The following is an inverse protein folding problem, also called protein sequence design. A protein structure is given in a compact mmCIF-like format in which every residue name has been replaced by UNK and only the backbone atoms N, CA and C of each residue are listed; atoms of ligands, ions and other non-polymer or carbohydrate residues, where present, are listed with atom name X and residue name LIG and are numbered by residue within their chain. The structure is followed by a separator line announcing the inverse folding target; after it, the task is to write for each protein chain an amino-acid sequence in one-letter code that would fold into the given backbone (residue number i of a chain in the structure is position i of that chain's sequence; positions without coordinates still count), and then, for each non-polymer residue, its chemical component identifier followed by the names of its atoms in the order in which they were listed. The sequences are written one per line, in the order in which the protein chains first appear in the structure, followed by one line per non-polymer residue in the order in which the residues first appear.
data_IF_799823994298
#
_entry.id   IF_799823994298
#
_cell.length_a   1.000
_cell.length_b   1.000
_cell.length_c   1.000
_cell.angle_alpha   90.00
_cell.angle_beta   90.00
_cell.angle_gamma   90.00
#
_symmetry.space_group_name_H-M   'P 1'
#
loop_
_entity.id
_entity.type
_entity.pdbx_description
1 polymer ?
#
# COMPACT_ATOMS: atom_id res chain seq x y z
N UNK A 1 -5.25 20.17 10.24
CA UNK A 1 -4.90 19.10 11.30
C UNK A 1 -4.43 18.26 10.19
N UNK A 2 -3.54 17.89 9.50
CA UNK A 2 -3.20 17.23 8.53
C UNK A 2 -3.62 15.50 8.54
N UNK A 3 -4.17 14.79 8.05
CA UNK A 3 -4.52 13.44 7.72
C UNK A 3 -3.61 12.61 6.80
N UNK A 4 -2.12 12.83 7.68
CA UNK A 4 -0.64 12.03 7.08
C UNK A 4 -0.20 10.80 7.90
N UNK A 5 -1.34 10.81 9.64
CA UNK A 5 -0.47 10.13 10.54
C UNK A 5 -0.72 8.57 10.56
N UNK A 6 -1.81 8.20 9.57
CA UNK A 6 -2.12 6.81 9.35
C UNK A 6 -1.40 6.03 8.37
N UNK A 7 -1.44 6.49 7.22
CA UNK A 7 -0.69 5.72 5.76
C UNK A 7 1.04 5.21 6.28
N UNK A 8 1.72 6.68 6.86
CA UNK A 8 3.05 6.65 6.68
C UNK A 8 3.76 5.06 7.78
N UNK A 9 2.69 5.49 9.01
CA UNK A 9 3.07 3.86 10.08
C UNK A 9 2.73 2.59 8.74
N UNK A 10 1.94 2.04 8.46
CA UNK A 10 1.54 1.15 7.62
C UNK A 10 3.07 0.65 6.10
N UNK A 11 2.89 2.25 5.82
CA UNK A 11 3.95 2.21 4.77
C UNK A 11 5.25 1.95 5.39
N UNK A 12 5.90 2.32 6.65
CA UNK A 12 7.08 1.72 7.42
C UNK A 12 7.34 -0.13 7.71
N UNK A 13 6.10 -0.62 7.93
CA UNK A 13 5.54 -1.65 8.35
C UNK A 13 5.84 -2.32 7.01
N UNK A 14 5.30 -2.05 5.87
CA UNK A 14 5.64 -2.64 4.68
C UNK A 14 6.67 -2.72 4.18
N UNK A 15 7.65 -1.84 4.08
CA UNK A 15 8.98 -1.19 3.81
C UNK A 15 10.33 -2.22 4.51
N UNK A 16 9.55 -2.85 6.09
CA UNK A 16 10.12 -3.97 7.04
C UNK A 16 10.05 -5.45 5.95
N UNK A 17 8.76 -5.52 6.02
CA UNK A 17 8.11 -6.13 5.01
C UNK A 17 8.99 -6.91 4.05
N UNK A 18 9.03 -6.11 3.18
CA UNK A 18 9.51 -6.11 1.76
C UNK A 18 11.27 -6.62 2.10
N UNK A 19 11.76 -5.71 3.12
CA UNK A 19 13.64 -5.84 3.33
C UNK A 19 13.64 -7.41 3.56
N UNK A 20 12.76 -8.27 4.66
CA UNK A 20 13.01 -9.25 4.93
C UNK A 20 12.17 -10.36 3.86
N UNK A 21 11.51 -10.25 3.18
CA UNK A 21 11.56 -10.94 1.83
C UNK A 21 12.43 -11.10 0.76
N UNK A 22 13.37 -10.08 0.48
CA UNK A 22 15.03 -9.98 0.04
C UNK A 22 16.27 -11.01 0.79
N UNK A 23 15.85 -10.91 2.01
CA UNK A 23 17.05 -12.22 2.49
C UNK A 23 16.36 -13.75 2.29
N UNK A 24 15.52 -13.88 2.36
CA UNK A 24 15.00 -15.18 1.86
C UNK A 24 14.27 -15.84 1.35
N UNK A 25 14.98 -15.13 -0.31
CA UNK A 25 14.56 -15.20 -1.61
C UNK A 25 12.95 -15.71 -1.71
N UNK A 26 12.21 -15.41 -0.97
CA UNK A 26 11.08 -15.75 -0.87
C UNK A 26 10.14 -15.03 -2.66
N UNK A 27 10.04 -15.80 -3.71
CA UNK A 27 9.85 -15.56 -4.89
C UNK A 27 7.91 -15.89 -5.50
N UNK A 28 7.18 -15.75 -3.79
CA UNK A 28 5.73 -15.43 -4.19
C UNK A 28 4.93 -14.25 -3.68
N UNK A 29 3.96 -14.32 -3.93
CA UNK A 29 3.06 -13.40 -3.29
C UNK A 29 2.89 -13.38 -1.87
N UNK A 30 3.06 -11.97 -0.78
CA UNK A 30 3.09 -12.04 0.48
C UNK A 30 2.20 -10.98 1.08
N UNK A 31 1.93 -10.97 2.67
CA UNK A 31 1.34 -10.03 2.86
C UNK A 31 1.20 -8.71 3.29
N UNK A 32 1.22 -7.72 2.55
CA UNK A 32 1.71 -6.36 3.29
C UNK A 32 0.11 -5.55 4.03
N UNK A 33 0.37 -4.99 4.73
CA UNK A 33 -0.72 -3.94 5.29
C UNK A 33 -1.46 -3.09 4.18
N UNK A 34 -2.61 -3.44 4.42
CA UNK A 34 -3.72 -1.97 3.50
C UNK A 34 -2.90 -0.76 4.05
N UNK A 35 -2.62 0.11 3.33
CA UNK A 35 -2.27 1.60 3.91
C UNK A 35 -3.71 2.52 3.44
N UNK A 36 -5.17 2.30 3.39
CA UNK A 36 -6.19 2.97 3.58
C UNK A 36 -6.09 4.09 4.28
N UNK A 37 -7.10 5.44 4.39
CA UNK A 37 -7.25 5.91 5.42
C UNK A 37 -8.04 5.68 6.62
N UNK A 38 -8.98 4.37 6.57
CA UNK A 38 -9.44 3.76 7.68
C UNK A 38 -8.40 3.96 8.84
N UNK A 39 -9.35 4.15 10.24
CA UNK A 39 -8.22 4.21 11.42
C UNK A 39 -8.55 2.44 11.75
N UNK A 40 -7.23 1.89 12.26
CA UNK A 40 -7.70 0.43 12.52
C UNK A 40 -7.52 -0.30 11.30
N UNK A 41 -7.34 -0.17 10.41
CA UNK A 41 -7.31 -1.21 9.39
C UNK A 41 -5.99 -1.96 9.85
N UNK A 42 -6.74 -3.26 9.89
CA UNK A 42 -5.55 -4.28 9.70
C UNK A 42 -5.21 -5.63 8.72
N UNK A 43 -6.06 -4.76 7.37
CA UNK A 43 -6.41 -6.12 6.25
C UNK A 43 -4.82 -6.12 5.59
N UNK A 44 -4.64 -7.46 5.15
CA UNK A 44 -3.30 -7.43 4.86
C UNK A 44 -3.63 -8.05 3.09
N UNK A 45 -3.12 -7.37 2.08
CA UNK A 45 -3.08 -7.75 0.67
C UNK A 45 -1.82 -8.36 0.01
N UNK A 46 -1.93 -8.97 -0.81
CA UNK A 46 -1.25 -10.22 -1.57
C UNK A 46 -0.78 -9.33 -2.48
N UNK A 47 0.63 -9.37 -2.57
CA UNK A 47 1.69 -9.06 -3.61
C UNK A 47 3.01 -9.66 -3.60
N UNK A 48 3.59 -9.72 -4.55
CA UNK A 48 4.91 -9.99 -4.50
C UNK A 48 5.84 -9.04 -4.19
N UNK A 49 7.16 -8.71 -3.48
CA UNK A 49 8.31 -8.10 -3.55
C UNK A 49 8.41 -6.94 -4.50
N UNK A 50 8.04 -7.24 -6.07
CA UNK A 50 8.85 -6.75 -7.34
C UNK A 50 7.01 -5.71 -7.44
N UNK A 51 6.10 -6.56 -7.03
CA UNK A 51 5.10 -5.60 -7.31
C UNK A 51 4.97 -4.62 -6.19
N UNK A 52 5.04 -4.81 -5.08
CA UNK A 52 5.50 -3.37 -3.94
C UNK A 52 6.45 -2.58 -4.51
N UNK A 53 7.55 -2.67 -4.62
CA UNK A 53 8.54 -2.00 -5.16
C UNK A 53 7.82 -1.09 -6.18
N UNK A 54 7.80 -1.67 -6.98
CA UNK A 54 7.13 -1.09 -8.27
C UNK A 54 5.80 0.18 -7.65
N UNK A 55 5.08 -0.36 -6.73
CA UNK A 55 3.96 0.47 -6.28
C UNK A 55 4.70 1.52 -5.50
N UNK A 56 5.90 1.11 -4.60
CA UNK A 56 6.62 2.51 -3.97
C UNK A 56 7.83 3.68 -4.83
N UNK A 57 7.69 2.65 -5.95
CA UNK A 57 8.26 4.15 -6.82
C UNK A 57 7.76 5.54 -7.27
N UNK A 58 6.31 5.14 -7.09
CA UNK A 58 5.39 6.52 -6.74
C UNK A 58 4.95 6.66 -5.41
N UNK A 59 5.71 8.28 -5.08
CA UNK A 59 6.19 8.65 -3.54
C UNK A 59 4.93 8.89 -2.91
N UNK A 60 4.03 9.38 -3.51
CA UNK A 60 2.63 9.57 -3.61
C UNK A 60 1.62 8.41 -3.24
N UNK A 61 1.95 7.49 -4.08
CA UNK A 61 0.87 6.06 -4.01
C UNK A 61 0.74 5.18 -2.47
N UNK A 62 -0.34 4.60 -2.85
CA UNK A 62 -1.08 4.10 -1.14
C UNK A 62 -1.46 2.47 -2.15
N UNK A 63 -0.99 1.84 -1.37
CA UNK A 63 -1.53 0.00 -1.52
C UNK A 63 -2.64 -0.08 -0.73
N UNK A 64 -4.12 -0.14 -1.25
CA UNK A 64 -5.17 -0.82 -0.35
C UNK A 64 -5.97 -1.83 -1.37
N UNK A 65 -6.76 -2.29 -0.01
CA UNK A 65 -7.43 -3.82 -0.62
C UNK A 65 -8.57 -3.49 -1.56
N UNK A 66 -8.68 -3.81 -2.01
CA UNK A 66 -10.24 -3.84 -2.94
C UNK A 66 -11.53 -3.19 -1.97
N UNK A 67 -11.69 -1.96 -2.72
CA UNK A 67 -13.23 -1.27 -2.45
C UNK A 67 -12.06 -0.42 -1.06
N UNK A 68 -11.11 -0.22 -0.77
CA UNK A 68 -10.85 0.25 0.39
C UNK A 68 -9.97 2.32 0.01
N UNK A 69 -10.73 2.42 -1.13
CA UNK A 69 -10.25 3.55 -1.93
C UNK A 69 -10.90 4.53 -0.92
N UNK A 70 -10.33 5.64 -0.17
CA UNK A 70 -11.40 6.95 0.28
C UNK A 70 -11.53 7.96 -1.01
N UNK A 71 -12.67 8.39 -0.62
CA UNK A 71 -13.13 9.83 -1.26
C UNK A 71 -12.02 11.13 -1.46
N UNK A 72 -12.00 11.28 -2.27
CA UNK A 72 -10.68 12.01 -3.09
C UNK A 72 -9.15 11.51 -2.99
N UNK A 73 -9.58 10.16 -3.50
CA UNK A 73 -8.62 9.63 -3.71
C UNK A 73 -8.78 8.61 -5.41
N UNK A 74 -7.85 8.37 -6.19
CA UNK A 74 -7.93 7.93 -7.69
C UNK A 74 -7.04 6.79 -7.89
N UNK A 75 -7.88 5.66 -8.41
CA UNK A 75 -7.30 4.52 -9.33
C UNK A 75 -5.92 4.54 -9.82
N UNK A 76 -4.71 4.22 -9.56
CA UNK A 76 -3.50 4.54 -10.79
C UNK A 76 -3.39 3.11 -11.14
N UNK A 77 -3.66 2.06 -10.72
CA UNK A 77 -3.62 0.84 -11.00
C UNK A 77 -4.51 -0.27 -10.16
N UNK A 78 -5.21 -1.54 -10.81
CA UNK A 78 -5.75 -2.55 -10.07
C UNK A 78 -5.63 -3.73 -10.28
N UNK A 79 -5.88 -4.70 -9.23
CA UNK A 79 -5.48 -5.66 -9.50
C UNK A 79 -6.47 -6.48 -8.66
N UNK A 80 -6.71 -8.12 -8.80
CA UNK A 80 -7.95 -8.71 -8.31
C UNK A 80 -8.04 -8.49 -6.63
N UNK A 81 -6.42 -8.79 -5.95
CA UNK A 81 -5.98 -8.62 -4.34
C UNK A 81 -5.56 -7.40 -4.37
N UNK A 82 -4.99 -6.16 -4.61
CA UNK A 82 -4.93 -4.75 -4.18
C UNK A 82 -5.36 -3.87 -5.36
N UNK A 83 -5.04 -2.76 -4.63
CA UNK A 83 -5.44 -1.15 -5.64
C UNK A 83 -4.78 -0.20 -5.53
N UNK A 84 -4.16 0.09 -5.83
CA UNK A 84 -2.86 1.71 -5.87
C UNK A 84 -3.86 2.77 -6.16
N UNK A 85 -3.71 3.33 -5.23
CA UNK A 85 -4.69 4.83 -5.17
C UNK A 85 -3.20 5.92 -4.84
N UNK A 86 -4.00 6.77 -5.25
CA UNK A 86 -2.88 8.70 -5.43
C UNK A 86 -4.46 9.67 -4.97
N UNK A 87 -3.43 10.19 -3.85
CA UNK A 87 -4.62 11.62 -3.58
C UNK A 87 -4.50 12.32 -4.34
N UNK A 88 -5.75 13.10 -4.29
CA UNK A 88 -5.83 14.67 -5.27
C UNK A 88 -5.16 15.34 -4.38
N UNK A 89 -3.99 16.08 -5.34
CA UNK A 89 -3.91 17.55 -4.79
C UNK A 89 -5.11 18.51 -5.24
N UNK A 90 -5.96 19.21 -4.08
CA UNK A 90 -6.29 20.05 -4.30
C UNK A 90 -5.90 21.20 -4.14
N UNK A 91 -6.18 22.10 -5.35
CA UNK A 91 -5.09 23.76 -5.68
C UNK A 91 -5.59 24.27 -4.27
#
# INVERSE_FOLDING_TARGET
MSDRAGSEVFREVNERIAQLARGWSWSGAQGFMCECAAAGCMQLVLLTREEYERVRAGSAHFLTAPGHRAVGEHVVESYPLFVVVERVAVA
#
